data_IF_115257666275
#
_entry.id   IF_115257666275
#
_cell.length_a   1.000
_cell.length_b   1.000
_cell.length_c   1.000
_cell.angle_alpha   90.00
_cell.angle_beta   90.00
_cell.angle_gamma   90.00
#
_symmetry.space_group_name_H-M   'P 1'
#
loop_
_entity.id
_entity.type
_entity.pdbx_description
1 polymer ?
#
# COMPACT_ATOMS: atom_id res chain seq x y z
N UNK A 1 9.95 20.27 -15.26
CA UNK A 1 8.77 19.49 -14.62
C UNK A 1 9.49 18.78 -13.31
N UNK A 2 8.79 19.43 -12.33
CA UNK A 2 9.35 18.19 -11.18
C UNK A 2 8.39 16.97 -10.77
N UNK A 3 9.21 16.09 -10.52
CA UNK A 3 8.81 14.65 -10.52
C UNK A 3 8.73 14.39 -9.13
N UNK A 4 8.02 13.45 -8.19
CA UNK A 4 8.75 11.98 -7.27
C UNK A 4 9.52 11.22 -7.25
N UNK A 5 10.37 11.19 -6.63
CA UNK A 5 11.60 9.88 -7.11
C UNK A 5 11.12 8.87 -5.28
N UNK A 6 11.57 8.13 -5.17
CA UNK A 6 11.93 7.68 -3.93
C UNK A 6 12.90 7.09 -3.44
N UNK A 7 12.96 7.95 -2.05
CA UNK A 7 14.00 8.07 -1.28
C UNK A 7 14.74 7.04 -0.75
N UNK A 8 13.93 6.54 0.84
CA UNK A 8 13.81 5.85 1.45
C UNK A 8 12.85 4.71 1.69
N UNK A 9 12.58 3.87 2.12
CA UNK A 9 11.53 3.19 2.81
C UNK A 9 11.95 2.83 4.60
N UNK A 10 10.89 2.04 5.02
CA UNK A 10 10.30 1.87 6.15
C UNK A 10 9.30 0.27 6.14
N UNK A 11 9.13 -0.40 6.92
CA UNK A 11 8.52 -1.25 7.09
C UNK A 11 8.26 -1.80 8.58
N UNK A 12 6.88 -2.14 8.93
CA UNK A 12 6.55 -2.78 9.95
C UNK A 12 5.36 -3.85 10.17
N UNK A 13 5.89 -4.68 10.83
CA UNK A 13 4.77 -5.80 10.53
C UNK A 13 4.31 -6.32 12.04
N UNK A 14 2.85 -6.82 12.75
CA UNK A 14 2.95 -6.99 13.82
C UNK A 14 3.93 -8.41 14.33
N UNK A 15 3.99 -8.36 15.54
CA UNK A 15 4.42 -9.81 16.28
C UNK A 15 3.89 -11.11 16.14
N UNK A 16 2.42 -10.77 15.74
CA UNK A 16 1.93 -12.17 15.69
C UNK A 16 1.85 -12.81 13.99
N UNK A 17 2.71 -13.96 13.36
CA UNK A 17 2.42 -14.35 12.74
C UNK A 17 1.16 -15.71 12.42
N UNK A 18 0.53 -15.76 11.78
CA UNK A 18 -0.85 -16.74 11.29
C UNK A 18 -0.65 -17.07 10.56
N UNK A 19 -0.48 -18.61 10.36
CA UNK A 19 -0.56 -19.48 9.63
C UNK A 19 -2.08 -19.81 8.70
N UNK A 20 -2.00 -20.32 7.59
CA UNK A 20 -3.11 -21.36 6.68
C UNK A 20 -3.77 -22.17 8.13
N UNK A 21 -2.63 -23.11 8.93
CA UNK A 21 -3.52 -24.35 9.52
C UNK A 21 -4.13 -23.50 10.63
N UNK A 22 -3.49 -22.37 11.60
CA UNK A 22 -4.27 -21.55 12.32
C UNK A 22 -5.81 -21.17 12.30
N UNK A 23 -6.04 -20.78 11.20
CA UNK A 23 -7.39 -20.72 10.77
C UNK A 23 -8.02 -21.42 10.16
N UNK A 24 -7.93 -22.80 9.66
CA UNK A 24 -8.20 -24.04 9.69
C UNK A 24 -9.24 -24.23 11.06
N UNK A 25 -8.72 -23.98 12.20
CA UNK A 25 -9.21 -24.21 13.78
C UNK A 25 -10.82 -23.68 13.72
N UNK A 26 -10.58 -22.29 12.68
CA UNK A 26 -11.58 -21.33 13.19
C UNK A 26 -12.86 -21.41 12.13
N UNK A 27 -12.13 -21.72 10.94
CA UNK A 27 -13.19 -21.67 10.01
C UNK A 27 -12.90 -23.02 8.83
N UNK A 28 -14.09 -23.25 8.13
CA UNK A 28 -13.92 -25.21 7.20
C UNK A 28 -12.72 -24.48 6.02
N UNK A 29 -11.19 -24.46 6.28
CA UNK A 29 -10.90 -24.43 4.81
C UNK A 29 -9.39 -25.44 4.81
N UNK A 30 -8.47 -25.26 4.44
CA UNK A 30 -7.52 -25.96 4.14
C UNK A 30 -5.82 -25.01 3.64
N UNK A 31 -4.72 -25.36 4.09
CA UNK A 31 -3.58 -24.61 3.21
C UNK A 31 -3.76 -24.77 1.90
N UNK A 32 -3.78 -25.39 1.45
CA UNK A 32 -4.25 -26.04 -0.47
C UNK A 32 -5.48 -25.54 -0.86
N UNK A 33 -6.45 -24.95 0.12
CA UNK A 33 -7.84 -24.24 -0.53
C UNK A 33 -6.98 -22.96 -0.44
N UNK A 34 -6.56 -22.27 0.78
CA UNK A 34 -6.27 -20.85 0.61
C UNK A 34 -5.29 -20.59 -0.53
N UNK A 35 -3.95 -21.14 -0.71
CA UNK A 35 -2.74 -21.03 -1.02
C UNK A 35 -3.20 -21.07 -2.33
N UNK A 36 -3.76 -22.13 -3.35
CA UNK A 36 -4.23 -22.77 -4.64
C UNK A 36 -4.77 -21.35 -5.03
N UNK A 37 -6.00 -20.74 -3.99
CA UNK A 37 -7.05 -19.49 -4.71
C UNK A 37 -6.16 -18.20 -4.46
N UNK A 38 -5.26 -17.99 -3.58
CA UNK A 38 -5.02 -16.70 -3.23
C UNK A 38 -3.38 -16.31 -3.08
N UNK A 39 -2.87 -17.66 -3.21
CA UNK A 39 -1.17 -17.54 -3.53
C UNK A 39 -0.79 -17.36 -1.99
N UNK A 40 -1.60 -17.26 -0.59
CA UNK A 40 -0.97 -16.94 0.89
C UNK A 40 -1.03 -17.80 1.66
N UNK A 41 0.44 -18.20 2.21
CA UNK A 41 0.84 -18.71 3.09
C UNK A 41 0.29 -18.94 4.65
N UNK A 42 0.33 -17.06 4.98
CA UNK A 42 0.65 -16.70 6.33
C UNK A 42 0.43 -14.89 5.90
N UNK A 43 -0.10 -14.74 7.49
CA UNK A 43 -0.43 -13.01 7.37
C UNK A 43 0.06 -12.72 8.49
N UNK A 44 0.04 -11.56 8.63
CA UNK A 44 0.47 -10.68 10.14
C UNK A 44 -0.58 -10.31 11.40
N UNK A 45 -0.91 -10.41 12.15
CA UNK A 45 -1.80 -10.06 13.11
C UNK A 45 -1.77 -9.17 14.01
N UNK A 46 -2.48 -7.82 14.54
CA UNK A 46 -1.70 -6.74 15.65
C UNK A 46 -2.33 -8.25 17.11
N UNK A 47 -1.05 -7.38 17.77
CA UNK A 47 -1.76 -8.28 19.24
C UNK A 47 -2.22 -6.62 19.88
N UNK A 48 -2.54 -7.26 21.18
CA UNK A 48 -3.76 -6.00 21.89
C UNK A 48 -2.43 -4.62 22.12
N UNK A 49 -1.03 -4.83 22.11
CA UNK A 49 -0.68 -3.45 22.34
C UNK A 49 0.21 -2.83 21.21
N UNK A 50 -0.41 -3.65 19.50
CA UNK A 50 -0.47 -3.11 18.06
C UNK A 50 -1.81 -2.56 18.00
N UNK A 51 -1.60 -1.35 16.58
CA UNK A 51 -2.54 -1.40 15.65
C UNK A 51 -1.91 0.10 14.60
N UNK A 52 -2.34 0.35 13.94
CA UNK A 52 -2.53 0.75 12.57
C UNK A 52 -1.28 1.63 12.81
N UNK A 53 -1.78 2.23 14.05
CA UNK A 53 -1.13 3.62 14.01
C UNK A 53 0.36 3.47 14.76
N UNK A 54 0.53 2.35 15.68
CA UNK A 54 1.87 2.54 15.98
C UNK A 54 2.82 1.43 15.02
N UNK A 55 2.67 0.64 14.32
CA UNK A 55 2.89 0.26 13.10
C UNK A 55 3.61 1.31 12.33
N UNK A 56 2.06 2.26 11.79
CA UNK A 56 2.86 3.44 11.04
C UNK A 56 3.69 4.21 11.37
N UNK A 57 3.95 4.78 12.87
CA UNK A 57 5.51 5.08 13.33
C UNK A 57 6.48 4.34 13.18
N UNK A 58 6.44 3.16 13.95
CA UNK A 58 7.45 2.30 13.60
C UNK A 58 8.07 1.84 11.52
N UNK A 59 7.28 2.25 10.88
CA UNK A 59 7.45 2.23 9.41
C UNK A 59 8.44 3.58 9.12
N UNK A 60 6.95 4.91 9.32
CA UNK A 60 8.06 5.93 9.22
C UNK A 60 9.37 6.20 10.42
N UNK A 61 9.37 5.76 11.06
CA UNK A 61 10.47 6.13 11.85
C UNK A 61 11.91 5.67 11.19
N UNK A 62 11.84 4.06 10.75
CA UNK A 62 12.56 3.21 10.15
C UNK A 62 12.94 4.42 8.56
N UNK A 63 11.86 4.27 7.55
CA UNK A 63 11.79 5.17 6.44
C UNK A 63 12.56 6.76 6.90
N UNK A 64 12.36 7.21 7.77
CA UNK A 64 13.11 8.18 8.33
C UNK A 64 14.73 8.43 8.59
N UNK A 65 15.34 7.15 9.34
CA UNK A 65 16.01 7.11 9.54
C UNK A 65 16.96 6.89 8.25
N UNK A 66 16.52 5.63 7.96
CA UNK A 66 17.37 5.61 6.18
C UNK A 66 17.82 6.28 5.84
N UNK A 67 16.74 7.62 5.33
CA UNK A 67 16.91 8.57 4.20
C UNK A 67 17.85 9.41 4.77
N UNK A 68 18.59 9.13 6.07
CA UNK A 68 19.39 10.55 6.66
C UNK A 68 19.05 11.68 6.83
N UNK A 69 17.25 12.04 6.68
CA UNK A 69 17.17 13.09 6.64
C UNK A 69 16.58 13.55 8.69
N UNK A 70 16.17 14.66 8.79
CA UNK A 70 15.71 15.16 9.98
C UNK A 70 13.98 15.41 10.08
N UNK A 71 13.45 15.26 11.26
CA UNK A 71 11.85 15.73 11.12
C UNK A 71 11.82 16.91 10.78
N UNK A 72 13.02 18.28 10.56
CA UNK A 72 12.48 19.24 10.26
C UNK A 72 12.68 19.59 8.36
N UNK A 73 13.14 18.35 8.05
CA UNK A 73 13.19 18.60 6.65
C UNK A 73 12.21 17.70 6.20
N UNK A 74 11.10 17.27 6.47
CA UNK A 74 9.29 16.77 6.14
C UNK A 74 8.63 17.75 5.92
N UNK A 75 8.17 17.77 4.49
CA UNK A 75 7.33 19.15 4.50
C UNK A 75 5.77 18.93 4.58
N UNK A 76 5.38 17.66 4.63
CA UNK A 76 4.23 16.80 4.55
C UNK A 76 4.01 15.26 5.06
N UNK A 77 2.90 14.86 5.80
CA UNK A 77 2.81 13.40 6.35
C UNK A 77 1.46 13.30 5.88
N UNK A 78 1.26 12.06 5.37
CA UNK A 78 0.35 11.43 4.14
C UNK A 78 0.17 10.35 4.53
N UNK A 79 -0.66 9.68 5.19
CA UNK A 79 -1.21 8.51 5.30
C UNK A 79 -2.12 7.83 4.85
N UNK A 80 -2.37 6.40 4.16
CA UNK A 80 -3.54 6.01 3.54
C UNK A 80 -3.78 4.79 4.43
N UNK A 81 -4.94 4.82 4.82
CA UNK A 81 -5.59 3.53 5.99
C UNK A 81 -7.27 3.56 5.84
N UNK A 82 -7.61 3.11 5.89
CA UNK A 82 -8.87 2.36 5.86
C UNK A 82 -9.40 1.91 7.52
N UNK A 83 -8.49 1.62 8.48
CA UNK A 83 -8.28 0.92 9.56
C UNK A 83 -7.80 1.98 11.05
N UNK A 84 -8.02 3.11 10.91
CA UNK A 84 -7.91 4.02 12.07
C UNK A 84 -8.25 3.46 12.99
N UNK A 85 -7.54 3.57 14.69
CA UNK A 85 -8.09 3.23 15.44
C UNK A 85 -8.91 4.09 16.26
N UNK A 86 -9.00 5.21 15.93
CA UNK A 86 -9.76 6.78 16.06
C UNK A 86 -9.77 7.39 14.98
N UNK A 87 -10.76 8.21 14.94
CA UNK A 87 -11.49 8.86 13.49
C UNK A 87 -10.50 10.15 13.89
N UNK A 88 -10.34 10.79 15.28
CA UNK A 88 -9.17 11.72 15.41
C UNK A 88 -8.46 11.47 16.90
N UNK A 89 -7.26 12.13 16.92
CA UNK A 89 -6.28 12.05 16.28
C UNK A 89 -6.16 11.43 15.05
N UNK A 90 -5.89 12.18 13.50
CA UNK A 90 -5.42 10.76 12.51
C UNK A 90 -4.22 10.13 12.94
N UNK A 91 -3.97 9.41 12.27
CA UNK A 91 -2.83 8.45 12.27
C UNK A 91 -1.51 9.43 12.12
N UNK A 92 -1.46 9.87 10.61
CA UNK A 92 -0.75 11.50 10.37
C UNK A 92 -0.21 12.15 11.66
N UNK A 93 -1.07 12.58 12.22
CA UNK A 93 -1.19 13.47 13.43
C UNK A 93 -0.36 12.57 14.61
N UNK A 94 -0.53 11.55 14.63
CA UNK A 94 0.21 10.74 15.79
C UNK A 94 1.31 10.21 15.37
N UNK A 95 1.89 10.46 13.84
CA UNK A 95 3.17 9.86 13.33
C UNK A 95 3.79 11.44 13.64
N UNK A 96 3.29 12.48 13.36
CA UNK A 96 3.99 13.92 13.53
C UNK A 96 4.24 13.80 14.69
N UNK A 97 3.71 13.76 15.98
CA UNK A 97 3.88 14.28 16.83
C UNK A 97 4.94 13.30 17.53
N UNK A 98 4.91 11.88 17.38
CA UNK A 98 6.17 10.82 17.77
C UNK A 98 7.45 10.87 16.86
N UNK A 99 7.39 11.43 15.87
CA UNK A 99 8.58 11.68 15.39
C UNK A 99 9.14 13.03 15.26
N UNK A 100 8.67 14.07 15.76
CA UNK A 100 8.71 15.53 16.25
C UNK A 100 8.59 16.00 14.57
N UNK A 101 7.86 15.76 13.97
CA UNK A 101 8.09 16.84 12.94
C UNK A 101 7.13 18.44 13.00
N UNK A 102 7.79 19.27 11.93
CA UNK A 102 7.12 20.53 12.15
C UNK A 102 5.68 20.97 12.40
N UNK A 103 4.95 21.55 13.15
CA UNK A 103 3.56 22.07 13.49
C UNK A 103 2.81 22.80 12.45
N UNK A 104 4.23 23.29 11.86
CA UNK A 104 3.33 24.25 10.79
C UNK A 104 3.59 23.74 9.19
N UNK A 105 3.29 21.69 9.61
CA UNK A 105 3.35 20.65 8.07
C UNK A 105 2.53 20.31 8.30
N UNK A 106 1.61 20.05 6.83
CA UNK A 106 0.08 19.36 6.87
C UNK A 106 -0.07 17.92 7.12
N UNK A 107 -0.05 17.53 7.90
CA UNK A 107 -0.35 15.93 8.62
C UNK A 107 -2.07 15.23 8.62
N UNK A 108 -2.20 14.58 7.25
CA UNK A 108 -3.76 13.85 7.96
C UNK A 108 -3.75 12.71 6.73
N UNK A 109 -4.78 11.87 7.13
CA UNK A 109 -5.02 10.65 6.47
C UNK A 109 -5.80 10.73 5.77
N UNK A 110 -5.50 9.85 4.60
CA UNK A 110 -6.59 9.46 3.25
C UNK A 110 -7.03 8.21 2.93
N UNK A 111 -8.51 8.06 2.46
CA UNK A 111 -9.20 6.62 2.52
C UNK A 111 -9.36 6.66 1.06
N UNK A 112 -8.68 5.50 0.03
CA UNK A 112 -9.17 5.21 -0.94
C UNK A 112 -8.63 3.76 -0.78
N UNK A 113 -8.68 2.99 0.10
CA UNK A 113 -8.58 1.67 0.29
C UNK A 113 -7.91 1.10 0.03
N UNK A 114 -7.69 0.21 -1.22
CA UNK A 114 -6.08 -0.70 -1.55
C UNK A 114 -5.23 -0.23 -2.36
N UNK A 115 -6.16 1.30 -3.09
CA UNK A 115 -5.26 2.23 -3.67
C UNK A 115 -4.52 3.45 -3.27
N UNK A 116 -4.90 3.65 -1.62
CA UNK A 116 -4.96 4.50 -0.53
C UNK A 116 -3.28 5.20 -0.94
N UNK A 117 -2.22 4.36 -1.08
CA UNK A 117 -1.00 4.62 -0.81
C UNK A 117 -0.15 5.58 -1.98
N UNK A 118 -0.95 5.12 -3.27
CA UNK A 118 -0.94 5.67 -4.57
C UNK A 118 -1.61 7.32 -5.06
N UNK A 119 -2.57 7.46 -4.00
CA UNK A 119 -3.22 8.11 -3.85
C UNK A 119 -2.87 9.30 -2.60
N UNK A 120 -2.16 8.98 -1.71
CA UNK A 120 -1.50 9.37 -0.76
C UNK A 120 -0.02 10.13 -1.38
N UNK A 121 0.19 9.37 -1.98
CA UNK A 121 1.58 9.75 -3.19
C UNK A 121 1.17 10.81 -4.16
N UNK A 122 0.17 10.48 -4.70
CA UNK A 122 -0.43 11.72 -5.53
C UNK A 122 -0.80 13.14 -4.80
N UNK A 123 -1.65 12.86 -3.80
CA UNK A 123 -1.85 13.97 -2.76
C UNK A 123 -0.65 14.46 -2.33
N UNK A 124 0.90 14.26 -1.86
CA UNK A 124 2.21 14.74 -1.40
C UNK A 124 2.59 15.25 -2.32
N UNK A 125 2.83 14.93 -3.61
CA UNK A 125 3.13 15.35 -5.04
C UNK A 125 2.60 16.84 -4.77
N UNK A 126 1.37 16.88 -5.01
CA UNK A 126 0.37 18.25 -5.13
C UNK A 126 0.86 19.29 -3.87
N UNK A 127 0.81 18.57 -2.46
CA UNK A 127 1.41 19.78 -1.37
C UNK A 127 2.68 20.20 -1.32
N UNK A 128 3.60 19.62 -1.81
CA UNK A 128 4.92 19.61 -2.11
C UNK A 128 4.65 21.05 -3.09
N UNK A 129 4.30 20.90 -4.51
CA UNK A 129 4.24 21.66 -5.51
C UNK A 129 3.23 23.10 -5.15
N UNK A 130 2.55 22.85 -3.95
CA UNK A 130 1.70 23.79 -3.33
C UNK A 130 2.26 25.05 -2.75
N UNK A 131 2.60 24.32 -1.23
CA UNK A 131 3.10 24.90 -0.21
C UNK A 131 4.63 25.33 -0.57
N UNK A 132 5.58 24.71 -1.06
CA UNK A 132 7.06 24.15 -1.11
C UNK A 132 7.32 23.27 0.22
N UNK A 133 8.58 22.83 -0.37
CA UNK A 133 9.00 21.43 0.47
C UNK A 133 9.74 20.94 -0.59
N UNK A 134 10.75 19.88 -0.37
CA UNK A 134 11.08 18.92 -0.55
C UNK A 134 11.00 17.14 -0.74
N UNK A 135 10.76 17.29 0.24
CA UNK A 135 10.64 16.25 1.29
C UNK A 135 8.94 15.41 1.60
N UNK A 136 8.18 14.10 1.27
CA UNK A 136 7.25 14.39 2.05
C UNK A 136 7.76 12.45 2.56
N UNK A 137 6.70 12.68 3.84
CA UNK A 137 6.44 11.03 4.56
C UNK A 137 5.08 10.54 3.30
N UNK A 138 5.06 9.56 3.00
CA UNK A 138 3.95 9.05 3.16
C UNK A 138 4.24 7.46 2.97
N UNK A 139 2.43 7.16 4.07
CA UNK A 139 2.55 5.61 4.62
C UNK A 139 0.89 5.49 4.06
N UNK A 140 0.96 3.64 3.97
CA UNK A 140 0.33 3.00 4.09
C UNK A 140 0.06 2.25 5.02
N UNK A 141 -0.98 2.29 6.11
CA UNK A 141 -0.73 1.20 7.20
C UNK A 141 -2.27 0.68 7.58
N UNK A 142 -2.41 -0.53 7.95
CA UNK A 142 -3.38 -1.22 8.44
C UNK A 142 -3.80 -2.30 9.61
N UNK A 143 -4.39 -2.63 10.07
CA UNK A 143 -5.38 -3.38 11.10
C UNK A 143 -6.56 -4.40 10.81
N UNK A 144 -6.41 -4.84 9.50
CA UNK A 144 -7.61 -5.25 8.64
C UNK A 144 -8.03 -7.04 9.46
N UNK A 145 -7.33 -7.09 10.08
CA UNK A 145 -7.59 -8.44 11.47
C UNK A 145 -8.89 -8.07 12.09
N UNK A 146 -8.75 -7.24 12.51
CA UNK A 146 -10.11 -6.30 13.66
C UNK A 146 -11.04 -5.65 12.81
N UNK A 147 -11.10 -5.57 11.43
CA UNK A 147 -12.58 -5.47 10.13
C UNK A 147 -13.09 -6.71 9.75
N UNK A 148 -12.37 -7.65 10.15
CA UNK A 148 -13.06 -9.02 9.23
C UNK A 148 -14.41 -9.94 10.32
N UNK A 149 -14.59 -10.55 9.98
CA UNK A 149 -15.49 -11.60 10.66
C UNK A 149 -14.39 -13.02 10.57
N UNK A 150 -14.17 -13.43 11.75
CA UNK A 150 -12.95 -14.74 11.80
C UNK A 150 -13.67 -15.95 11.73
N UNK A 151 -15.15 -15.96 11.38
CA UNK A 151 -15.97 -17.22 10.75
C UNK A 151 -16.52 -16.77 9.36
N UNK A 152 -16.39 -15.89 8.62
CA UNK A 152 -16.34 -15.87 7.50
C UNK A 152 -15.61 -16.41 6.46
N UNK A 153 -14.84 -17.10 6.25
CA UNK A 153 -13.73 -17.20 5.40
C UNK A 153 -13.88 -17.21 4.14
N UNK A 154 -14.77 -16.50 3.24
CA UNK A 154 -14.46 -15.61 2.44
C UNK A 154 -13.78 -14.35 2.59
N UNK A 155 -13.57 -14.01 3.53
CA UNK A 155 -12.80 -12.65 3.87
C UNK A 155 -11.69 -13.22 5.22
N UNK A 156 -11.85 -13.33 6.10
CA UNK A 156 -10.75 -13.39 7.09
C UNK A 156 -9.20 -14.72 6.58
N UNK A 157 -9.48 -14.87 5.33
CA UNK A 157 -8.45 -16.11 4.63
C UNK A 157 -7.70 -15.05 4.01
N UNK A 158 -8.01 -13.93 3.78
CA UNK A 158 -7.47 -12.89 3.01
C UNK A 158 -6.42 -11.92 3.86
N UNK A 159 -6.84 -11.22 4.76
CA UNK A 159 -6.27 -9.91 5.23
C UNK A 159 -5.29 -10.20 6.21
N UNK A 160 -4.37 -9.35 6.04
CA UNK A 160 -3.17 -9.18 6.95
C UNK A 160 -2.78 -7.67 7.57
N UNK A 161 -2.54 -7.84 8.48
CA UNK A 161 -1.92 -6.48 8.76
C UNK A 161 -0.33 -5.87 8.87
N UNK A 162 -0.36 -4.90 8.80
CA UNK A 162 1.02 -4.29 8.13
C UNK A 162 1.11 -2.79 7.99
N UNK A 163 2.30 -2.12 8.10
CA UNK A 163 2.41 -0.91 7.91
C UNK A 163 4.02 -0.74 6.78
N UNK A 164 3.74 0.08 5.98
CA UNK A 164 4.89 0.41 5.08
C UNK A 164 5.32 1.85 4.70
N UNK A 165 5.94 2.77 4.80
CA UNK A 165 6.46 4.12 4.74
C UNK A 165 7.48 4.21 3.72
N UNK A 166 7.21 5.33 2.79
CA UNK A 166 8.57 6.11 1.84
C UNK A 166 8.55 7.21 2.19
N UNK A 167 9.62 7.65 2.45
CA UNK A 167 10.27 9.02 1.78
C UNK A 167 10.11 9.53 0.39
N UNK A 168 9.77 10.50 0.03
CA UNK A 168 9.79 11.11 -1.26
C UNK A 168 10.49 12.20 -1.71
N UNK A 169 10.79 12.44 -2.77
CA UNK A 169 11.85 13.62 -2.60
C UNK A 169 10.88 14.53 -3.94
N UNK A 170 10.70 15.40 -4.12
CA UNK A 170 10.56 16.46 -4.96
C UNK A 170 11.42 16.59 -5.83
N UNK A 171 11.93 16.34 -7.07
CA UNK A 171 13.23 16.45 -7.65
C UNK A 171 12.53 17.27 -9.19
N UNK A 172 13.81 17.82 -9.54
CA UNK A 172 13.78 18.24 -11.02
C UNK A 172 13.74 17.13 -11.93
N UNK A 173 13.91 16.96 -13.26
CA UNK A 173 13.69 16.10 -14.59
C UNK A 173 13.87 14.79 -14.18
N UNK A 174 12.96 14.50 -13.29
CA UNK A 174 12.43 13.04 -12.78
C UNK A 174 11.15 12.38 -13.41
N UNK A 175 11.17 11.53 -13.91
CA UNK A 175 9.82 10.97 -14.57
C UNK A 175 9.09 10.22 -13.50
N UNK A 176 7.72 11.07 -13.44
CA UNK A 176 6.86 11.12 -12.80
C UNK A 176 5.45 11.24 -13.15
N UNK A 177 4.40 9.91 -13.45
CA UNK A 177 3.27 10.02 -13.80
C UNK A 177 2.41 9.22 -12.83
N UNK A 178 1.17 10.02 -12.61
CA UNK A 178 0.07 9.04 -11.83
C UNK A 178 -1.15 9.30 -12.74
N UNK A 179 -2.18 7.87 -11.97
CA UNK A 179 -3.19 7.68 -12.78
C UNK A 179 -4.23 7.48 -11.58
N UNK A 180 -5.34 7.96 -11.67
CA UNK A 180 -6.41 7.66 -10.09
C UNK A 180 -7.93 7.70 -10.81
N UNK A 181 -8.70 6.74 -10.28
CA UNK A 181 -10.13 6.81 -10.63
C UNK A 181 -10.91 6.73 -9.55
N UNK A 182 -12.33 6.20 -9.41
CA UNK A 182 -12.96 5.62 -9.10
C UNK A 182 -14.50 5.24 -9.03
N UNK A 183 -14.98 4.63 -9.04
CA UNK A 183 -16.50 4.75 -9.23
C UNK A 183 -16.96 3.81 -8.21
N UNK A 184 -18.31 4.46 -7.46
CA UNK A 184 -19.02 3.77 -6.56
C UNK A 184 -19.46 2.32 -6.96
N UNK A 185 -19.23 2.13 -5.76
CA UNK A 185 -19.59 0.14 -5.79
C UNK A 185 -19.62 -0.41 -4.58
N UNK A 186 -20.82 -1.28 -4.11
CA UNK A 186 -20.75 -2.23 -2.75
C UNK A 186 -20.19 -3.25 -3.47
N UNK A 187 -19.08 -3.37 -3.89
CA UNK A 187 -18.66 -5.26 -4.55
C UNK A 187 -17.23 -4.84 -2.98
N UNK A 188 -17.32 -4.32 -2.43
CA UNK A 188 -16.05 -3.96 -1.30
C UNK A 188 -16.91 -3.05 -0.05
N UNK A 189 -17.13 -3.71 1.14
CA UNK A 189 -17.83 -2.55 1.86
C UNK A 189 -16.96 -2.99 3.41
N UNK A 190 -16.98 -2.06 4.19
CA UNK A 190 -16.20 -2.00 5.60
C UNK A 190 -16.71 -1.21 6.34
N UNK A 191 -17.18 -1.39 7.97
CA UNK A 191 -18.12 -0.32 8.37
C UNK A 191 -17.04 0.81 8.82
N UNK A 192 -17.22 1.69 9.09
CA UNK A 192 -16.49 2.90 9.37
C UNK A 192 -16.99 3.49 10.83
N UNK A 193 -16.08 4.56 11.43
CA UNK A 193 -16.48 4.96 12.66
C UNK A 193 -17.01 5.26 13.37
N UNK A 194 -18.53 5.86 12.41
CA UNK A 194 -19.85 6.12 12.44
C UNK A 194 -20.67 5.20 11.96
N UNK A 195 -20.62 4.24 11.60
CA UNK A 195 -21.64 3.30 11.09
C UNK A 195 -22.53 3.05 12.61
N UNK A 196 -23.55 2.70 12.19
CA UNK A 196 -24.66 2.32 13.31
C UNK A 196 -24.02 1.06 13.94
N UNK A 197 -23.86 -0.55 12.96
CA UNK A 197 -23.33 -1.40 13.26
C UNK A 197 -21.87 -1.58 12.84
N UNK A 198 -20.95 -2.33 13.57
CA UNK A 198 -19.85 -2.49 13.67
C UNK A 198 -19.28 -3.65 12.29
N UNK A 199 -20.03 -2.86 11.42
CA UNK A 199 -20.23 -4.31 10.41
C UNK A 199 -18.77 -4.98 9.91
N UNK A 200 -18.27 -6.29 9.78
CA UNK A 200 -16.90 -6.38 8.92
C UNK A 200 -16.88 -6.36 7.14
N UNK A 201 -15.81 -6.52 7.26
CA UNK A 201 -15.61 -6.08 5.37
C UNK A 201 -16.45 -7.20 5.01
N UNK A 202 -17.04 -7.14 3.85
CA UNK A 202 -18.12 -8.07 2.80
C UNK A 202 -17.44 -7.83 1.66
N UNK A 203 -17.15 -8.91 0.84
CA UNK A 203 -16.76 -8.50 -0.48
C UNK A 203 -17.36 -9.17 -1.53
N UNK A 204 -18.18 -8.90 -2.32
CA UNK A 204 -18.13 -9.93 -3.62
C UNK A 204 -16.90 -9.87 -4.56
N UNK A 205 -16.45 -11.45 -3.93
CA UNK A 205 -15.20 -11.71 -4.69
C UNK A 205 -14.86 -11.58 -6.09
N UNK A 206 -15.75 -12.04 -6.96
CA UNK A 206 -16.46 -12.35 -8.37
C UNK A 206 -16.27 -10.98 -9.17
N UNK A 207 -17.42 -10.25 -8.50
CA UNK A 207 -17.12 -8.45 -9.31
C UNK A 207 -15.90 -7.90 -8.67
N UNK A 208 -14.57 -8.36 -7.50
CA UNK A 208 -13.96 -7.57 -7.61
C UNK A 208 -12.69 -8.05 -8.14
N UNK A 209 -12.49 -9.35 -8.31
CA UNK A 209 -11.76 -10.01 -9.11
C UNK A 209 -11.85 -9.82 -10.94
N UNK A 210 -13.08 -9.83 -11.31
CA UNK A 210 -13.40 -9.38 -12.59
C UNK A 210 -13.10 -7.83 -12.96
N UNK A 211 -13.25 -6.91 -11.63
CA UNK A 211 -12.89 -5.54 -11.69
C UNK A 211 -11.07 -5.49 -11.93
N UNK A 212 -10.63 -5.95 -10.71
CA UNK A 212 -8.79 -6.05 -10.73
C UNK A 212 -8.38 -6.52 -11.96
N UNK A 213 -8.80 -7.42 -12.79
CA UNK A 213 -8.16 -8.15 -13.91
C UNK A 213 -8.51 -6.89 -15.13
N UNK A 214 -9.15 -5.98 -14.58
CA UNK A 214 -9.55 -4.87 -15.94
C UNK A 214 -9.15 -3.64 -15.99
N UNK A 215 -8.55 -3.52 -14.06
CA UNK A 215 -7.85 -2.22 -14.10
C UNK A 215 -6.60 -2.22 -13.92
N UNK A 216 -6.07 -3.06 -13.66
CA UNK A 216 -4.77 -3.23 -13.25
C UNK A 216 -3.54 -2.90 -14.59
N UNK A 217 -3.93 -4.07 -15.84
CA UNK A 217 -3.12 -3.36 -17.07
C UNK A 217 -3.77 -2.09 -17.40
N UNK A 218 -5.20 -1.40 -17.44
CA UNK A 218 -5.46 -0.10 -17.89
C UNK A 218 -4.59 0.55 -17.20
N UNK A 219 -4.40 0.73 -15.52
CA UNK A 219 -3.43 1.54 -14.99
C UNK A 219 -2.53 1.61 -15.23
N UNK A 220 -1.57 0.35 -15.46
CA UNK A 220 -0.12 0.47 -15.70
C UNK A 220 -0.01 0.94 -17.36
N UNK A 221 -0.65 0.73 -18.36
CA UNK A 221 -0.72 1.51 -19.64
C UNK A 221 -0.67 2.94 -20.02
N UNK A 222 -1.94 3.31 -18.95
CA UNK A 222 -1.98 4.38 -18.54
C UNK A 222 -0.68 5.62 -18.19
N UNK A 223 0.04 4.78 -17.29
CA UNK A 223 0.66 6.22 -16.30
C UNK A 223 2.13 5.26 -17.20
N UNK A 224 2.15 4.36 -18.57
CA UNK A 224 3.60 4.05 -19.36
C UNK A 224 3.08 5.59 -20.36
N UNK A 225 2.07 5.91 -20.97
CA UNK A 225 1.14 6.52 -21.82
C UNK A 225 1.81 8.32 -20.99
N UNK A 226 1.04 8.56 -20.00
CA UNK A 226 1.36 9.61 -19.43
C UNK A 226 3.01 10.00 -19.39
N UNK A 227 4.10 9.01 -19.37
CA UNK A 227 5.57 8.97 -18.99
C UNK A 227 6.44 8.81 -20.53
N UNK A 228 5.50 8.54 -21.36
CA UNK A 228 5.84 8.34 -22.58
C UNK A 228 6.92 6.88 -22.78
N UNK A 229 6.42 6.14 -21.80
CA UNK A 229 7.62 4.81 -21.69
C UNK A 229 6.84 3.62 -22.02
N UNK A 230 7.57 2.65 -22.27
CA UNK A 230 7.57 1.29 -22.32
C UNK A 230 6.89 -0.01 -21.74
N UNK A 231 6.79 -0.78 -21.53
CA UNK A 231 7.30 -1.70 -20.14
C UNK A 231 7.98 -2.47 -20.43
N UNK A 232 9.32 -2.36 -21.38
CA UNK A 232 10.82 -2.38 -21.38
C UNK A 232 11.50 -1.64 -20.94
N UNK A 233 11.09 -0.57 -20.70
CA UNK A 233 11.88 0.57 -19.65
C UNK A 233 11.62 0.51 -18.50
N UNK A 234 10.79 -0.40 -17.64
CA UNK A 234 10.31 -0.51 -16.25
C UNK A 234 11.76 -1.45 -16.00
N UNK A 235 12.65 -1.27 -14.63
CA UNK A 235 12.77 -2.50 -13.93
C UNK A 235 11.74 -3.54 -12.72
N UNK A 236 10.69 -2.68 -12.49
CA UNK A 236 10.17 -3.11 -11.65
C UNK A 236 8.27 -2.83 -11.77
N UNK A 237 7.61 -3.51 -11.50
CA UNK A 237 6.19 -3.42 -11.25
C UNK A 237 5.87 -4.19 -10.04
N UNK A 238 5.46 -3.25 -9.49
CA UNK A 238 4.34 -3.43 -7.54
C UNK A 238 3.08 -3.02 -7.53
N UNK A 239 2.54 -4.49 -7.39
CA UNK A 239 1.24 -4.12 -7.88
C UNK A 239 0.90 -4.35 -6.13
N UNK A 240 -0.26 -3.90 -5.88
CA UNK A 240 -0.83 -4.30 -4.49
C UNK A 240 -1.38 -5.68 -4.28
N UNK A 241 -0.82 -6.47 -3.53
CA UNK A 241 -0.37 -7.30 -3.16
C UNK A 241 -2.31 -8.23 -2.36
N UNK A 242 -3.43 -8.00 -3.40
CA UNK A 242 -4.73 -8.67 -2.97
C UNK A 242 -4.79 -9.87 -3.15
N UNK A 243 -4.11 -10.50 -4.48
CA UNK A 243 -4.19 -12.00 -4.96
C UNK A 243 -3.33 -12.34 -6.36
N UNK A 244 -2.67 -13.57 -5.46
CA UNK A 244 -1.39 -14.09 -6.81
C UNK A 244 -2.15 -14.11 -8.32
N UNK A 245 -2.99 -14.29 -8.08
CA UNK A 245 -3.93 -15.01 -9.53
C UNK A 245 -3.97 -13.63 -10.33
N UNK A 246 -4.67 -12.76 -9.59
CA UNK A 246 -5.08 -11.61 -10.18
C UNK A 246 -3.04 -10.45 -10.89
N UNK A 247 -2.32 -10.77 -10.10
CA UNK A 247 -1.19 -10.26 -10.76
C UNK A 247 -0.68 -11.02 -11.97
N UNK A 248 -0.98 -12.55 -11.48
CA UNK A 248 -0.81 -13.59 -12.68
C UNK A 248 -1.40 -13.17 -13.79
N UNK A 249 -2.93 -12.65 -13.92
CA UNK A 249 -3.66 -12.50 -14.45
C UNK A 249 -3.12 -11.23 -15.75
N UNK A 250 -2.53 -10.13 -15.44
CA UNK A 250 -2.05 -9.29 -15.59
C UNK A 250 -1.07 -8.72 -16.02
N UNK A 251 0.03 -10.04 -15.50
CA UNK A 251 1.37 -10.35 -17.07
C UNK A 251 0.95 -10.88 -17.52
N UNK A 252 -0.21 -12.14 -17.75
CA UNK A 252 -0.27 -12.65 -19.24
C UNK A 252 -1.00 -11.82 -20.05
N UNK A 253 -2.05 -10.51 -19.56
CA UNK A 253 -2.59 -10.26 -20.58
C UNK A 253 -2.07 -8.75 -21.14
N UNK A 254 -0.44 -8.35 -20.54
CA UNK A 254 0.15 -7.23 -21.09
C UNK A 254 1.07 -8.24 -21.54
N UNK A 255 1.12 -9.70 -21.78
CA UNK A 255 2.83 -9.97 -22.28
C UNK A 255 4.02 -10.12 -21.39
N UNK A 256 3.88 -9.33 -20.19
CA UNK A 256 5.15 -8.96 -19.73
C UNK A 256 5.76 -10.17 -19.20
N UNK A 257 7.16 -9.59 -19.13
CA UNK A 257 7.93 -11.15 -18.25
C UNK A 257 7.50 -11.03 -16.61
N UNK A 258 7.87 -12.20 -16.11
CA UNK A 258 7.02 -12.37 -14.95
C UNK A 258 8.03 -11.93 -13.94
N UNK A 259 9.07 -12.09 -14.08
CA UNK A 259 10.26 -11.78 -13.06
C UNK A 259 10.63 -9.52 -12.66
N UNK A 260 9.56 -9.26 -13.92
CA UNK A 260 9.26 -7.68 -13.24
C UNK A 260 8.35 -7.74 -12.21
N UNK A 261 7.09 -8.46 -12.04
CA UNK A 261 6.42 -8.42 -10.94
C UNK A 261 6.66 -8.87 -9.53
N UNK A 262 7.25 -7.94 -8.98
CA UNK A 262 7.07 -8.79 -7.26
C UNK A 262 5.89 -9.02 -6.73
N UNK A 263 6.19 -10.15 -6.08
CA UNK A 263 5.39 -10.84 -5.81
C UNK A 263 5.72 -10.98 -3.93
N UNK A 264 5.07 -10.44 -2.52
CA UNK A 264 5.56 -10.95 -1.61
C UNK A 264 4.00 -11.81 -0.48
N UNK A 265 2.71 -11.56 -1.27
CA UNK A 265 1.37 -11.67 -0.99
C UNK A 265 1.62 -13.21 0.32
N UNK A 266 2.34 -14.22 -0.34
CA UNK A 266 2.24 -15.32 0.55
C UNK A 266 3.03 -15.38 1.89
N UNK A 267 3.75 -14.28 2.38
CA UNK A 267 3.97 -14.00 3.19
C UNK A 267 2.73 -13.16 4.17
N UNK A 268 2.88 -12.04 4.16
CA UNK A 268 1.91 -10.93 4.43
C UNK A 268 0.49 -10.92 4.51
N UNK A 269 -0.03 -11.79 3.12
CA UNK A 269 -1.60 -11.86 3.07
C UNK A 269 -1.79 -10.64 1.97
N UNK A 270 -3.13 -9.81 2.09
CA UNK A 270 -3.59 -8.80 1.38
C UNK A 270 -3.65 -7.95 2.87
N UNK A 271 -2.67 -6.63 2.77
CA UNK A 271 -2.66 -5.85 3.63
C UNK A 271 -2.90 -4.39 2.87
N UNK A 272 -3.53 -4.42 2.22
CA UNK A 272 -4.78 -3.06 1.52
C UNK A 272 -3.94 -2.12 0.89
N UNK A 273 -3.65 -0.84 1.67
CA UNK A 273 -2.82 -0.12 1.44
C UNK A 273 -1.42 0.31 2.07
N UNK A 274 -1.15 -0.51 3.05
CA UNK A 274 0.22 -1.36 3.37
C UNK A 274 0.89 -2.28 1.97
N UNK A 275 0.51 -2.95 1.16
CA UNK A 275 0.97 -4.05 0.55
C UNK A 275 1.78 -3.09 -0.50
N UNK A 276 1.78 -2.33 -1.31
CA UNK A 276 2.55 -1.57 -1.94
C UNK A 276 4.05 -1.20 -1.00
N UNK A 277 3.85 -0.16 0.01
CA UNK A 277 5.24 0.35 0.87
C UNK A 277 5.93 -0.78 1.31
N UNK A 278 5.06 -1.75 1.74
CA UNK A 278 5.49 -3.11 2.23
C UNK A 278 6.45 -3.90 1.15
N UNK A 279 6.16 -4.06 0.21
CA UNK A 279 6.59 -4.91 -0.86
C UNK A 279 7.96 -3.97 -1.30
N UNK A 280 7.55 -2.30 -1.26
CA UNK A 280 8.99 -1.40 -2.16
C UNK A 280 9.88 -1.43 -0.82
N UNK A 281 9.66 -1.78 0.49
CA UNK A 281 10.65 -1.89 1.62
C UNK A 281 11.70 -3.40 1.52
N UNK A 282 10.75 -4.31 1.52
CA UNK A 282 10.94 -5.59 1.38
C UNK A 282 12.12 -5.31 -0.02
N UNK A 283 12.05 -5.09 -0.79
CA UNK A 283 12.61 -5.22 -2.22
C UNK A 283 14.13 -4.09 -1.92
N UNK A 284 13.87 -3.11 -1.50
CA UNK A 284 15.20 -1.91 -0.79
C UNK A 284 16.02 -2.91 -0.37
N UNK A 285 15.43 -3.84 1.20
CA UNK A 285 16.45 -4.52 2.36
C UNK A 285 16.86 -5.95 1.72
N UNK A 286 16.58 -6.30 0.16
CA UNK A 286 16.46 -7.28 0.10
C UNK A 286 17.51 -6.67 -1.38
N UNK A 287 18.29 -5.44 -1.58
CA UNK A 287 19.04 -5.16 -2.24
C UNK A 287 18.34 -4.98 -3.60
N UNK A 288 16.92 -5.41 -4.29
CA UNK A 288 16.64 -5.48 -5.63
C UNK A 288 16.62 -4.25 -6.04
N UNK A 289 16.22 -3.41 -5.33
CA UNK A 289 15.88 -1.73 -5.76
C UNK A 289 17.71 -0.79 -5.69
N UNK A 290 17.86 -0.72 -7.11
CA UNK A 290 18.90 0.00 -7.46
C UNK A 290 18.45 1.62 -7.64
N UNK A 291 19.38 2.38 -7.08
CA UNK A 291 19.42 3.57 -7.67
C UNK A 291 19.39 4.02 -8.95
N UNK A 292 18.51 4.87 -9.68
CA UNK A 292 18.43 4.96 -10.98
C UNK A 292 17.16 4.14 -11.77
N UNK A 293 16.47 2.97 -11.09
CA UNK A 293 15.59 2.05 -11.27
C UNK A 293 14.33 2.62 -11.59
N UNK A 294 13.53 2.30 -12.92
CA UNK A 294 12.53 2.66 -12.70
C UNK A 294 10.97 1.96 -12.09
N UNK A 295 10.37 2.44 -11.72
CA UNK A 295 9.34 1.74 -11.45
C UNK A 295 8.16 2.38 -11.28
N UNK A 296 6.83 0.72 -11.36
CA UNK A 296 5.53 1.41 -11.73
C UNK A 296 4.78 0.84 -10.45
N UNK A 297 4.08 1.47 -9.18
CA UNK A 297 3.13 1.01 -8.90
C UNK A 297 1.78 0.99 -9.06
N UNK A 298 0.96 -0.16 -8.96
CA UNK A 298 -0.31 -0.15 -9.28
C UNK A 298 -1.38 -0.83 -8.20
N UNK A 299 -2.76 -0.21 -8.04
CA UNK A 299 -3.24 -0.42 -6.95
C UNK A 299 -5.01 -0.40 -7.41
N UNK A 300 -5.93 -0.99 -6.95
CA UNK A 300 -7.38 -1.52 -6.93
C UNK A 300 -7.93 -1.63 -5.49
N UNK A 301 -8.95 -1.31 -5.35
CA UNK A 301 -9.92 -1.44 -4.23
C UNK A 301 -10.93 -1.15 -3.89
N UNK A 302 -11.61 -1.28 -2.72
CA UNK A 302 -12.86 -0.76 -2.24
C UNK A 302 -12.92 0.47 -2.64
N UNK A 303 -14.50 0.89 -3.34
CA UNK A 303 -15.07 2.01 -3.60
C UNK A 303 -15.65 2.29 -4.45
N UNK A 304 -15.30 1.50 -6.08
CA UNK A 304 -13.96 0.88 -6.16
C UNK A 304 -13.11 2.03 -6.75
N UNK A 305 -11.78 1.85 -6.34
CA UNK A 305 -11.03 2.70 -6.76
C UNK A 305 -9.58 2.39 -7.55
N UNK A 306 -9.15 2.76 -8.29
CA UNK A 306 -7.56 2.35 -8.75
C UNK A 306 -7.13 3.62 -8.57
N UNK A 307 -5.76 3.32 -9.05
CA UNK A 307 -4.36 3.56 -9.37
C UNK A 307 -3.23 3.74 -9.80
N UNK A 308 -2.63 4.18 -10.31
CA UNK A 308 -1.01 3.82 -10.86
C UNK A 308 -0.49 4.86 -10.43
N UNK A 309 0.93 4.95 -10.69
CA UNK A 309 2.21 5.88 -10.52
C UNK A 309 3.69 5.25 -10.94
N UNK A 310 4.12 5.60 -11.61
CA UNK A 310 5.47 5.65 -12.49
C UNK A 310 6.64 6.75 -11.56
N UNK A 311 7.40 5.93 -11.11
CA UNK A 311 8.74 7.09 -10.13
C UNK A 311 10.36 6.12 -10.47
N UNK A 312 10.86 7.13 -9.75
CA UNK A 312 12.37 6.40 -9.97
C UNK A 312 13.12 6.17 -8.84
N UNK A 313 13.60 5.31 -8.39
CA UNK A 313 13.86 4.89 -7.30
C UNK A 313 15.36 5.66 -6.68
N UNK A 314 15.50 6.35 -6.19
CA UNK A 314 16.80 6.91 -5.73
C UNK A 314 17.76 6.11 -4.79
N UNK A 315 17.23 6.12 -3.82
CA UNK A 315 17.35 5.21 -2.95
C UNK A 315 18.97 5.83 -1.87
N UNK A 316 18.76 6.35 -0.44
CA UNK A 316 19.72 6.09 0.43
C UNK A 316 19.93 5.12 0.88
N UNK A 317 20.73 4.63 1.73
CA UNK A 317 21.22 3.59 2.60
C UNK A 317 21.55 3.93 3.69
#
# INVERSE_FOLDING_TARGET
MKGLQLLATGGALPNRVVTNEDLRRQVDTSDEWITTRTGICQRYYCTENEDAATLAITAARQALTRSGLTANDIACCVVATLSAPTATPSIACRVQAALGLPEDRPAFDVNAACSGFIYAAAAAHGLLNTLGGRYALVIGCEALSRMVDPTDRTTCVLFGDGAGAAIFELAENVSFAVTLGARGSEAIRAGGPAARDTAPITMDGKAVFRFAVEAMPRCLQAVLDRSQKTLADLDWVVCHQANSRIIDHCVKSLHAEPSKFYKNISRHGNTSAASIPIALHEMAESDLLRPGQTLACIGFGGGLTWGGMLLTYEGRK
#
